data_IF_998999033263
#
_entry.id   IF_998999033263
#
_cell.length_a   1.000
_cell.length_b   1.000
_cell.length_c   1.000
_cell.angle_alpha   90.00
_cell.angle_beta   90.00
_cell.angle_gamma   90.00
#
_symmetry.space_group_name_H-M   'P 1'
#
loop_
_entity.id
_entity.type
_entity.pdbx_description
1 polymer ?
#
# COMPACT_ATOMS: atom_id res chain seq x y z
N UNK A 1 36.78 -20.13 -10.51
CA UNK A 1 35.78 -20.43 -9.56
C UNK A 1 34.61 -19.16 -9.46
N UNK A 2 35.74 -18.38 -8.39
CA UNK A 2 34.79 -16.81 -8.12
C UNK A 2 34.23 -16.16 -9.27
N UNK A 3 35.02 -15.82 -10.58
CA UNK A 3 34.07 -14.98 -11.74
C UNK A 3 32.64 -16.06 -11.83
N UNK A 4 32.71 -17.57 -12.20
CA UNK A 4 31.41 -17.59 -12.40
C UNK A 4 30.28 -17.61 -11.55
N UNK A 5 30.72 -17.64 -10.05
CA UNK A 5 29.69 -17.00 -9.48
C UNK A 5 28.94 -16.18 -9.48
N UNK A 6 29.51 -14.99 -9.40
CA UNK A 6 29.93 -13.69 -10.05
C UNK A 6 28.88 -13.37 -11.25
N UNK A 7 28.88 -14.39 -12.27
CA UNK A 7 27.98 -14.21 -13.12
C UNK A 7 26.70 -14.84 -13.12
N UNK A 8 26.60 -15.77 -12.52
CA UNK A 8 25.41 -16.37 -11.72
C UNK A 8 24.60 -15.49 -11.37
N UNK A 9 25.70 -14.89 -10.07
CA UNK A 9 24.54 -13.95 -9.57
C UNK A 9 23.77 -12.48 -10.30
N UNK A 10 24.67 -12.02 -11.77
CA UNK A 10 24.36 -11.33 -12.39
C UNK A 10 23.11 -11.44 -12.94
N UNK A 11 23.17 -12.66 -13.25
CA UNK A 11 22.00 -12.96 -14.44
C UNK A 11 20.67 -13.29 -12.94
N UNK A 12 20.89 -13.87 -12.19
CA UNK A 12 19.79 -13.93 -11.23
C UNK A 12 19.21 -12.52 -10.81
N UNK A 13 20.12 -11.58 -10.97
CA UNK A 13 19.62 -9.69 -10.49
C UNK A 13 18.81 -9.36 -11.86
N UNK A 14 19.15 -9.66 -13.19
CA UNK A 14 18.76 -9.48 -14.33
C UNK A 14 17.45 -10.17 -14.10
N UNK A 15 16.79 -11.24 -14.60
CA UNK A 15 15.41 -11.83 -13.91
C UNK A 15 14.98 -11.06 -12.87
N UNK A 16 15.03 -11.05 -11.86
CA UNK A 16 14.01 -10.16 -10.81
C UNK A 16 14.02 -8.80 -11.41
N UNK A 17 14.65 -8.02 -11.94
CA UNK A 17 14.76 -7.12 -12.78
C UNK A 17 13.41 -6.96 -13.37
N UNK A 18 13.07 -7.76 -13.98
CA UNK A 18 12.75 -8.25 -15.45
C UNK A 18 11.14 -8.18 -14.92
N UNK A 19 10.97 -8.81 -13.72
CA UNK A 19 10.42 -9.81 -13.33
C UNK A 19 9.33 -8.32 -12.89
N UNK A 20 10.19 -6.95 -11.96
CA UNK A 20 10.04 -5.59 -11.06
C UNK A 20 9.40 -4.58 -12.03
N UNK A 21 9.75 -5.32 -13.47
CA UNK A 21 8.84 -3.85 -14.47
C UNK A 21 7.19 -4.34 -14.34
N UNK A 22 6.85 -5.10 -13.83
CA UNK A 22 5.22 -5.14 -13.94
C UNK A 22 4.44 -4.96 -12.22
N UNK A 23 6.10 -4.69 -11.82
CA UNK A 23 4.94 -4.92 -9.80
C UNK A 23 4.68 -3.64 -9.64
N UNK A 24 3.54 -3.68 -8.94
CA UNK A 24 3.14 -2.96 -8.29
C UNK A 24 3.72 -2.43 -6.83
N UNK A 25 3.93 -1.36 -6.18
CA UNK A 25 4.52 -0.81 -5.42
C UNK A 25 3.82 -1.00 -4.05
N UNK A 26 3.75 -1.63 -3.11
CA UNK A 26 2.71 -1.67 -1.67
C UNK A 26 3.68 -0.13 -0.55
N UNK A 27 2.50 0.62 -0.80
CA UNK A 27 3.29 1.86 0.33
C UNK A 27 1.97 1.76 1.56
N UNK A 28 2.21 1.94 2.33
CA UNK A 28 1.60 2.05 3.99
C UNK A 28 1.31 3.50 4.20
N UNK A 29 0.53 3.87 3.83
CA UNK A 29 0.18 4.93 4.73
C UNK A 29 -0.33 5.06 6.03
N UNK A 30 0.58 6.22 7.08
CA UNK A 30 -0.02 6.40 8.66
C UNK A 30 -0.78 7.31 8.32
N UNK A 31 -2.41 7.65 9.00
CA UNK A 31 -2.77 8.35 8.71
C UNK A 31 -3.43 8.58 10.23
N UNK A 32 -3.53 9.73 11.33
CA UNK A 32 -4.53 9.86 12.29
C UNK A 32 -6.04 10.72 11.50
N UNK A 33 -6.86 9.99 12.37
CA UNK A 33 -8.33 10.62 12.35
C UNK A 33 -8.30 11.95 12.74
N UNK A 34 -9.11 12.75 11.97
CA UNK A 34 -9.58 13.53 12.70
C UNK A 34 -11.16 13.76 12.89
N UNK A 35 -11.73 14.43 13.77
CA UNK A 35 -13.21 14.53 14.36
C UNK A 35 -14.28 14.82 12.64
N UNK A 36 -15.31 13.94 12.82
CA UNK A 36 -15.71 14.10 11.29
C UNK A 36 -15.40 13.33 10.27
N UNK A 37 -14.07 13.06 10.47
CA UNK A 37 -13.71 12.14 8.87
C UNK A 37 -14.16 11.18 8.65
N UNK A 38 -14.69 10.59 7.84
CA UNK A 38 -15.26 9.12 7.13
C UNK A 38 -13.76 8.56 6.78
N UNK A 39 -13.72 6.92 6.92
CA UNK A 39 -13.43 6.05 6.31
C UNK A 39 -12.88 6.35 4.59
N UNK A 40 -14.23 6.50 3.66
CA UNK A 40 -13.94 6.65 3.02
C UNK A 40 -12.99 8.27 2.28
N UNK A 41 -13.16 9.15 3.00
CA UNK A 41 -12.51 10.14 3.17
C UNK A 41 -11.12 9.99 3.19
N UNK A 42 -10.92 9.31 3.55
CA UNK A 42 -9.03 8.74 4.64
C UNK A 42 -8.33 8.09 3.95
N UNK A 43 -8.97 7.17 3.01
CA UNK A 43 -8.95 6.28 1.89
C UNK A 43 -8.71 7.06 0.95
N UNK A 44 -9.66 7.69 0.44
CA UNK A 44 -9.72 8.55 -0.63
C UNK A 44 -8.10 8.89 -1.07
N UNK A 45 -8.28 10.29 0.45
CA UNK A 45 -7.09 11.04 0.60
C UNK A 45 -5.95 10.51 0.18
N UNK A 46 -5.59 9.38 0.74
CA UNK A 46 -4.12 8.87 0.83
C UNK A 46 -4.07 8.34 -0.02
N UNK A 47 -4.91 7.54 -1.10
CA UNK A 47 -4.59 7.14 -2.58
C UNK A 47 -4.18 8.05 -3.05
N UNK A 48 -5.28 9.42 -3.27
CA UNK A 48 -4.98 10.02 -4.31
C UNK A 48 -3.75 11.08 -4.05
N UNK A 49 -3.08 10.94 -2.74
CA UNK A 49 -1.95 11.47 -2.38
C UNK A 49 -0.31 10.69 -3.19
N UNK A 50 -0.36 8.96 -2.68
CA UNK A 50 0.21 8.22 -3.64
C UNK A 50 -0.21 7.97 -4.85
N UNK A 51 -0.69 8.24 -5.42
CA UNK A 51 -1.50 8.10 -7.01
C UNK A 51 -2.01 6.69 -7.21
N UNK A 52 -2.55 6.23 -6.11
CA UNK A 52 -3.26 4.83 -6.16
C UNK A 52 -4.41 4.87 -7.37
N UNK A 53 -4.91 4.11 -8.30
CA UNK A 53 -5.88 4.45 -9.38
C UNK A 53 -6.90 3.38 -8.91
N UNK A 54 -6.45 2.40 -7.77
CA UNK A 54 -7.85 1.60 -7.95
C UNK A 54 -9.11 2.35 -7.16
N UNK A 55 -10.11 1.25 -7.27
CA UNK A 55 -11.30 1.91 -6.38
C UNK A 55 -11.11 2.14 -5.05
N UNK A 56 -11.88 2.81 -4.49
CA UNK A 56 -11.74 3.27 -2.84
C UNK A 56 -12.16 2.38 -2.42
N UNK A 57 -13.17 1.66 -2.89
CA UNK A 57 -14.20 0.66 -1.46
C UNK A 57 -12.97 -1.04 -1.82
N UNK A 58 -12.31 -1.27 -2.49
CA UNK A 58 -11.39 -1.88 -2.40
C UNK A 58 -10.09 -1.70 -1.37
N UNK A 59 -9.55 -0.65 -1.70
CA UNK A 59 -9.02 -0.20 -0.09
C UNK A 59 -9.18 -0.27 1.03
N UNK A 60 -10.67 0.26 0.99
CA UNK A 60 -11.26 0.19 2.51
C UNK A 60 -11.31 -0.68 3.02
N UNK A 61 -11.56 -1.55 2.15
CA UNK A 61 -11.92 -3.32 2.41
C UNK A 61 -10.78 -4.13 3.12
N UNK A 62 -9.56 -3.94 2.62
CA UNK A 62 -7.91 -3.94 3.28
C UNK A 62 -7.94 -2.90 4.13
N UNK A 63 -8.08 -1.78 4.19
CA UNK A 63 -8.28 -1.46 5.27
C UNK A 63 -8.54 -1.62 6.59
N UNK A 64 -9.67 -2.13 6.59
CA UNK A 64 -10.68 -2.31 7.34
C UNK A 64 -10.01 -3.73 8.32
N UNK A 65 -9.80 -4.90 7.47
CA UNK A 65 -9.24 -5.87 7.66
C UNK A 65 -7.50 -5.72 8.15
N UNK A 66 -6.82 -4.77 8.04
CA UNK A 66 -5.20 -4.46 8.97
C UNK A 66 -5.54 -3.59 9.81
N UNK A 67 -6.90 -3.36 9.88
CA UNK A 67 -6.57 -2.51 11.22
C UNK A 67 -7.69 -3.15 12.02
N UNK A 68 -8.14 -4.06 11.95
CA UNK A 68 -9.28 -4.50 12.47
C UNK A 68 -10.38 -4.05 13.24
N UNK A 69 -10.91 -2.82 12.20
CA UNK A 69 -12.21 -2.18 11.88
C UNK A 69 -13.32 -2.94 11.91
N UNK A 70 -14.47 -2.93 12.29
CA UNK A 70 -15.37 -4.03 11.95
C UNK A 70 -16.78 -3.14 11.92
N UNK A 71 -16.63 -1.63 12.09
CA UNK A 71 -17.48 -0.77 12.04
C UNK A 71 -17.25 0.72 11.55
N UNK A 72 -17.18 0.92 10.55
CA UNK A 72 -16.82 2.31 9.98
C UNK A 72 -17.08 3.31 10.90
N UNK A 73 -18.37 2.94 11.09
CA UNK A 73 -19.03 4.03 11.77
C UNK A 73 -18.39 4.42 13.38
N UNK A 74 -17.34 3.43 13.94
CA UNK A 74 -16.82 3.68 15.09
C UNK A 74 -15.42 4.38 15.27
N UNK A 75 -14.84 5.43 13.93
CA UNK A 75 -14.16 5.97 13.94
C UNK A 75 -13.86 6.97 14.73
N UNK A 76 -12.70 7.33 15.91
CA UNK A 76 -12.61 8.40 16.96
C UNK A 76 -11.25 9.10 16.37
N UNK A 77 -11.59 10.73 16.59
CA UNK A 77 -10.42 11.32 16.67
C UNK A 77 -9.05 11.09 17.03
N UNK A 78 -8.02 11.64 16.84
CA UNK A 78 -7.08 10.56 16.88
C UNK A 78 -6.69 9.04 16.59
N UNK A 79 -7.38 8.47 16.17
CA UNK A 79 -6.89 6.92 16.37
C UNK A 79 -5.88 6.73 14.53
N UNK A 80 -5.38 5.60 15.08
CA UNK A 80 -4.01 5.82 13.71
C UNK A 80 -4.54 4.64 12.64
N UNK A 81 -4.81 4.85 11.46
CA UNK A 81 -5.17 3.96 10.83
C UNK A 81 -3.98 3.76 9.56
N UNK A 82 -3.76 2.53 9.63
CA UNK A 82 -2.49 2.02 8.14
C UNK A 82 -3.41 1.77 7.08
N UNK A 83 -3.28 2.84 6.03
CA UNK A 83 -4.01 2.52 4.75
C UNK A 83 -2.97 1.27 3.44
N UNK A 84 -3.20 0.58 3.03
CA UNK A 84 -2.48 -0.21 2.52
C UNK A 84 -2.76 0.21 0.91
N UNK A 85 -1.82 1.04 0.81
CA UNK A 85 -2.10 1.58 -0.92
C UNK A 85 -0.85 0.64 -1.93
N UNK A 86 -1.57 1.23 -2.71
CA UNK A 86 0.04 0.43 -4.36
C UNK A 86 -0.28 1.27 -5.49
N UNK A 87 0.83 1.61 -5.87
CA UNK A 87 1.31 3.02 -6.58
C UNK A 87 2.05 1.60 -8.15
N UNK A 88 1.51 2.10 -9.47
CA UNK A 88 2.17 1.30 -9.87
C UNK A 88 3.24 2.31 -10.82
N UNK A 89 4.35 1.27 -11.16
CA UNK A 89 5.41 1.52 -11.57
C UNK A 89 5.78 1.50 -13.14
#
# INVERSE_FOLDING_TARGET
MKKMLFVAMAVTCMLHAYDYTRTVEKVEVNVVVKAGSTLWDIVGDAMQEVGDSRDVREVIYYTKKLNGIENVGRLYAGQKIIIPCEVKR
#
